data_IF_053757486884
#
_entry.id   IF_053757486884
#
_cell.length_a   1.000
_cell.length_b   1.000
_cell.length_c   1.000
_cell.angle_alpha   90.00
_cell.angle_beta   90.00
_cell.angle_gamma   90.00
#
_symmetry.space_group_name_H-M   'P 1'
#
loop_
_entity.id
_entity.type
_entity.pdbx_description
1 polymer ?
#
# COMPACT_ATOMS: atom_id res chain seq x y z
N UNK A 1 -3.00 6.23 14.73
CA UNK A 1 -3.86 7.19 13.78
C UNK A 1 -3.98 6.61 12.30
N UNK A 2 -4.75 5.85 11.74
CA UNK A 2 -4.89 5.49 10.47
C UNK A 2 -4.82 6.87 9.43
N UNK A 3 -3.98 6.30 8.54
CA UNK A 3 -3.11 7.51 7.53
C UNK A 3 -4.41 7.79 6.76
N UNK A 4 -5.41 8.54 6.84
CA UNK A 4 -6.79 8.93 5.83
C UNK A 4 -6.25 8.95 4.66
N UNK A 5 -5.03 9.67 4.06
CA UNK A 5 -4.78 9.79 2.64
C UNK A 5 -4.11 8.21 1.99
N UNK A 6 -3.55 7.05 2.98
CA UNK A 6 -3.28 6.25 2.85
C UNK A 6 -4.54 5.15 2.19
N UNK A 7 -5.64 5.31 2.98
CA UNK A 7 -6.69 4.53 2.58
C UNK A 7 -7.43 5.13 1.70
N UNK A 8 -7.86 6.39 1.37
CA UNK A 8 -8.52 7.13 -0.05
C UNK A 8 -7.54 6.59 -0.98
N UNK A 9 -6.29 7.03 -1.07
CA UNK A 9 -5.08 6.42 -2.10
C UNK A 9 -5.47 4.67 -2.69
N UNK A 10 -5.91 4.08 -1.78
CA UNK A 10 -6.34 2.30 -1.62
C UNK A 10 -7.60 2.85 -2.09
N UNK A 11 -8.46 3.16 -1.75
CA UNK A 11 -9.98 3.19 -2.47
C UNK A 11 -10.05 3.50 -3.43
N UNK A 12 -9.72 4.72 -4.18
CA UNK A 12 -9.33 4.88 -5.52
C UNK A 12 -8.82 4.15 -6.23
N UNK A 13 -7.90 3.93 -6.19
CA UNK A 13 -6.78 2.72 -7.09
C UNK A 13 -8.03 1.55 -6.86
N UNK A 14 -8.47 1.16 -5.87
CA UNK A 14 -9.45 -0.14 -6.33
C UNK A 14 -10.22 0.32 -7.51
N UNK A 15 -11.10 1.57 -7.16
CA UNK A 15 -12.11 1.45 -8.15
C UNK A 15 -11.34 1.71 -9.33
N UNK A 16 -10.47 2.75 -9.58
CA UNK A 16 -10.18 2.30 -11.26
C UNK A 16 -9.69 0.58 -11.57
N UNK A 17 -8.87 0.35 -10.80
CA UNK A 17 -8.94 -1.61 -11.34
C UNK A 17 -9.96 -2.06 -11.72
N UNK A 18 -11.48 -1.79 -10.83
CA UNK A 18 -12.50 -2.28 -11.21
C UNK A 18 -12.75 -1.72 -12.60
N UNK A 19 -12.65 -0.63 -12.79
CA UNK A 19 -12.95 -0.10 -14.20
C UNK A 19 -12.47 -0.78 -15.14
N UNK A 20 -11.16 -0.58 -15.00
CA UNK A 20 -9.88 -1.61 -15.50
C UNK A 20 -10.27 -2.81 -15.97
N UNK A 21 -10.80 -3.21 -15.37
CA UNK A 21 -11.20 -4.72 -15.61
C UNK A 21 -13.12 -5.02 -15.83
N UNK A 22 -13.68 -3.63 -16.31
CA UNK A 22 -14.92 -3.99 -16.70
C UNK A 22 -14.63 -3.52 -18.39
N UNK A 23 -13.39 -2.57 -18.63
CA UNK A 23 -12.98 -2.57 -19.93
C UNK A 23 -12.59 -3.92 -20.37
N UNK A 24 -11.64 -4.85 -19.97
CA UNK A 24 -11.57 -6.37 -20.00
C UNK A 24 -12.40 -6.79 -20.88
N UNK A 25 -13.77 -7.04 -20.49
CA UNK A 25 -14.73 -7.41 -20.72
C UNK A 25 -15.17 -7.40 -22.36
N UNK A 26 -14.64 -6.03 -22.38
CA UNK A 26 -15.38 -5.13 -24.10
C UNK A 26 -14.26 -5.78 -25.03
N UNK A 27 -12.62 -5.36 -24.41
CA UNK A 27 -11.40 -6.39 -24.86
C UNK A 27 -11.96 -7.23 -25.61
N UNK A 28 -12.28 -8.56 -24.17
CA UNK A 28 -12.05 -9.74 -25.01
C UNK A 28 -13.55 -10.31 -26.20
N UNK A 29 -14.54 -9.08 -25.46
CA UNK A 29 -15.98 -9.40 -26.78
C UNK A 29 -15.39 -9.15 -27.83
N UNK A 30 -14.70 -7.52 -28.42
CA UNK A 30 -13.63 -7.28 -28.97
C UNK A 30 -13.04 -8.09 -29.97
N UNK A 31 -12.20 -8.73 -29.58
CA UNK A 31 -11.49 -9.31 -29.83
C UNK A 31 -12.17 -11.13 -30.58
N UNK A 32 -12.69 -11.49 -30.14
CA UNK A 32 -13.87 -12.63 -30.34
C UNK A 32 -14.15 -12.03 -31.64
N UNK A 33 -14.58 -10.80 -32.09
CA UNK A 33 -15.19 -10.69 -33.04
C UNK A 33 -16.54 -10.31 -32.62
N UNK A 34 -17.25 -10.26 -31.41
CA UNK A 34 -18.60 -10.29 -30.98
C UNK A 34 -19.24 -9.08 -31.55
N UNK A 35 -20.68 -9.42 -31.88
CA UNK A 35 -21.87 -8.22 -32.43
C UNK A 35 -21.71 -7.59 -30.93
N UNK A 36 -21.84 -5.93 -31.18
CA UNK A 36 -21.91 -4.65 -30.52
C UNK A 36 -23.50 -4.01 -30.95
N UNK A 37 -24.20 -4.23 -29.41
CA UNK A 37 -25.72 -3.05 -29.67
C UNK A 37 -25.32 -1.65 -29.57
N UNK A 38 -25.90 -0.73 -30.42
CA UNK A 38 -25.68 0.57 -30.02
C UNK A 38 -25.69 1.05 -28.25
N UNK A 39 -26.35 0.38 -27.80
CA UNK A 39 -26.13 0.33 -26.79
C UNK A 39 -25.26 1.07 -25.84
N UNK A 40 -24.27 -0.86 -26.23
CA UNK A 40 -22.55 -0.85 -25.38
C UNK A 40 -22.14 -0.37 -25.91
N UNK A 41 -22.04 0.13 -27.23
CA UNK A 41 -21.08 1.73 -27.72
C UNK A 41 -21.08 2.53 -27.03
N UNK A 42 -22.35 3.01 -26.23
CA UNK A 42 -22.38 4.38 -25.65
C UNK A 42 -21.82 3.74 -24.28
N UNK A 43 -22.41 2.79 -23.81
CA UNK A 43 -21.76 2.55 -22.56
C UNK A 43 -20.69 2.34 -22.56
N UNK A 44 -19.77 1.85 -23.44
CA UNK A 44 -17.94 1.86 -23.71
C UNK A 44 -17.48 2.90 -23.56
N UNK A 45 -18.03 4.15 -24.77
CA UNK A 45 -17.51 5.60 -24.73
C UNK A 45 -17.60 6.28 -23.51
N UNK A 46 -18.39 6.30 -22.62
CA UNK A 46 -19.35 6.58 -21.37
C UNK A 46 -18.02 5.80 -20.43
N UNK A 47 -17.49 4.30 -20.38
CA UNK A 47 -16.74 3.92 -19.65
C UNK A 47 -14.67 3.95 -19.41
N UNK A 48 -14.85 4.51 -21.04
CA UNK A 48 -13.94 5.24 -21.35
C UNK A 48 -13.41 6.53 -20.66
N UNK A 49 -14.59 7.42 -20.86
CA UNK A 49 -14.58 8.61 -20.23
C UNK A 49 -14.68 8.95 -18.61
N UNK A 50 -15.04 7.61 -17.86
CA UNK A 50 -14.90 7.50 -16.79
C UNK A 50 -13.37 7.06 -16.61
N UNK A 51 -12.43 6.07 -16.78
CA UNK A 51 -11.17 5.98 -16.83
C UNK A 51 -10.62 6.91 -16.86
N UNK A 52 -10.72 7.66 -18.16
CA UNK A 52 -10.06 9.05 -18.23
C UNK A 52 -10.11 9.93 -16.86
N UNK A 53 -11.28 9.81 -16.78
CA UNK A 53 -10.96 11.01 -15.73
C UNK A 53 -10.41 10.11 -14.23
N UNK A 54 -10.79 9.09 -13.82
CA UNK A 54 -10.10 8.67 -12.84
C UNK A 54 -8.65 8.45 -12.82
N UNK A 55 -8.20 8.01 -14.12
CA UNK A 55 -6.59 7.90 -13.98
C UNK A 55 -5.70 9.51 -13.98
N UNK A 56 -6.72 10.29 -14.19
CA UNK A 56 -6.23 11.86 -14.02
C UNK A 56 -6.14 12.22 -12.27
N UNK A 57 -7.74 11.83 -11.70
CA UNK A 57 -7.17 11.97 -10.28
C UNK A 57 -6.32 11.13 -9.60
N UNK A 58 -6.17 10.14 -10.42
CA UNK A 58 -4.86 8.99 -9.75
C UNK A 58 -3.83 9.77 -9.81
N UNK A 59 -3.52 10.09 -10.97
CA UNK A 59 -1.85 10.74 -10.98
C UNK A 59 -1.90 12.01 -10.12
N UNK A 60 -3.02 13.03 -9.84
CA UNK A 60 -2.59 13.95 -8.94
C UNK A 60 -2.84 13.37 -7.80
N UNK A 61 -3.30 12.16 -7.13
CA UNK A 61 -2.77 11.89 -5.95
C UNK A 61 -2.05 11.21 -5.48
N UNK A 62 -1.30 10.62 -6.21
CA UNK A 62 -0.08 9.58 -6.44
C UNK A 62 1.29 10.22 -6.27
N UNK A 63 1.04 11.36 -6.98
CA UNK A 63 2.18 12.67 -7.45
C UNK A 63 3.68 11.65 -8.33
N UNK A 64 4.79 12.57 -7.97
CA UNK A 64 5.61 12.06 -9.01
C UNK A 64 6.40 10.51 -8.64
N UNK A 65 5.69 9.56 -7.91
CA UNK A 65 6.06 8.33 -7.18
C UNK A 65 5.65 7.42 -8.47
N UNK A 66 4.64 7.66 -9.45
CA UNK A 66 4.37 7.40 -10.56
C UNK A 66 4.61 8.39 -11.71
N UNK A 67 5.67 7.64 -12.54
CA UNK A 67 6.28 8.17 -13.71
C UNK A 67 5.07 8.30 -14.35
N UNK A 68 4.28 9.42 -15.11
CA UNK A 68 3.28 9.88 -15.97
C UNK A 68 2.92 8.62 -16.84
N UNK A 69 2.46 7.57 -16.33
CA UNK A 69 2.45 6.05 -17.38
C UNK A 69 1.22 6.52 -18.34
N UNK A 70 1.49 7.66 -18.91
CA UNK A 70 0.45 7.48 -20.10
C UNK A 70 0.06 6.52 -20.96
N UNK A 71 0.65 5.01 -20.84
CA UNK A 71 -0.05 3.98 -21.00
C UNK A 71 -1.38 3.68 -21.28
N UNK A 72 -1.88 3.86 -19.51
CA UNK A 72 -3.58 3.63 -19.84
C UNK A 72 -4.32 4.84 -20.84
N UNK A 73 -4.20 6.11 -21.52
CA UNK A 73 -4.18 6.78 -21.78
C UNK A 73 -4.21 6.24 -23.31
N UNK A 74 -3.08 5.85 -23.67
CA UNK A 74 -2.44 5.71 -25.65
C UNK A 74 -3.50 4.21 -25.71
N UNK A 75 -3.60 3.69 -24.52
CA UNK A 75 -4.57 2.41 -24.72
C UNK A 75 -5.80 2.49 -25.09
N UNK A 76 -6.59 3.60 -24.32
CA UNK A 76 -7.46 3.94 -25.00
C UNK A 76 -7.89 4.24 -26.06
N UNK A 77 -6.78 5.31 -26.37
CA UNK A 77 -7.23 6.28 -27.81
C UNK A 77 -6.62 5.03 -28.84
N UNK A 78 -6.20 3.93 -28.59
CA UNK A 78 -5.99 2.67 -30.24
C UNK A 78 -7.46 2.21 -30.41
N UNK A 79 -8.27 2.36 -29.13
CA UNK A 79 -9.59 1.66 -29.32
C UNK A 79 -10.68 2.60 -29.47
N UNK A 80 -10.75 3.61 -30.47
CA UNK A 80 -12.14 4.59 -30.32
C UNK A 80 -13.29 4.32 -30.20
N UNK A 81 -13.55 3.14 -30.70
CA UNK A 81 -14.80 2.85 -30.38
C UNK A 81 -15.50 1.18 -30.33
N UNK A 82 -16.21 0.32 -30.41
CA UNK A 82 -16.14 -0.99 -30.17
C UNK A 82 -16.39 -1.72 -31.57
N UNK A 83 -16.70 -1.01 -32.71
CA UNK A 83 -16.88 -1.05 -33.68
C UNK A 83 -15.27 -1.17 -34.27
N UNK A 84 -14.38 -0.10 -33.66
CA UNK A 84 -13.08 -0.57 -34.13
C UNK A 84 -12.09 -1.65 -34.45
N UNK A 85 -12.91 -2.34 -33.19
CA UNK A 85 -12.02 -3.65 -32.55
C UNK A 85 -12.14 -4.95 -33.50
N UNK A 86 -13.51 -5.06 -34.49
CA UNK A 86 -13.94 -5.94 -35.82
C UNK A 86 -12.53 -5.70 -37.00
N UNK A 87 -12.00 -4.30 -36.88
CA UNK A 87 -11.42 -3.76 -37.60
C UNK A 87 -9.40 -3.90 -37.65
N UNK A 88 -9.18 -4.01 -36.39
CA UNK A 88 -8.07 -4.24 -36.00
C UNK A 88 -7.43 -5.46 -36.77
N UNK A 89 -6.23 -5.74 -37.31
CA UNK A 89 -5.12 -6.39 -37.60
C UNK A 89 -4.95 -7.40 -36.12
N UNK A 90 -4.83 -8.46 -36.61
CA UNK A 90 -4.52 -9.66 -35.03
C UNK A 90 -4.30 -9.05 -34.30
N UNK A 91 -2.26 -8.97 -34.89
CA UNK A 91 -1.17 -8.17 -34.32
C UNK A 91 -1.52 -7.40 -33.12
N UNK A 92 -1.94 -6.26 -33.77
CA UNK A 92 -2.42 -5.07 -32.76
C UNK A 92 -3.52 -5.53 -31.99
N UNK A 93 -4.31 -6.31 -31.87
CA UNK A 93 -5.36 -7.02 -30.45
C UNK A 93 -4.45 -7.39 -30.03
N UNK A 94 -3.25 -8.31 -30.17
CA UNK A 94 -2.55 -8.71 -29.20
C UNK A 94 -1.39 -8.06 -28.75
N UNK A 95 -1.25 -7.07 -29.00
CA UNK A 95 -0.39 -6.07 -28.52
C UNK A 95 -1.73 -5.01 -27.37
N UNK A 96 -2.41 -4.75 -27.95
CA UNK A 96 -2.94 -4.05 -26.70
C UNK A 96 -4.02 -4.96 -26.31
N UNK A 97 -3.82 -6.17 -25.67
CA UNK A 97 -3.83 -7.10 -24.80
C UNK A 97 -3.02 -7.04 -23.86
N UNK A 98 -1.73 -7.38 -24.40
CA UNK A 98 -0.26 -7.17 -23.62
C UNK A 98 -0.23 -5.77 -22.75
N UNK A 99 -0.33 -4.73 -23.23
CA UNK A 99 -0.53 -2.85 -22.93
C UNK A 99 -1.33 -3.05 -21.59
N UNK A 100 -2.99 -3.47 -22.25
CA UNK A 100 -3.56 -3.97 -21.08
C UNK A 100 -2.91 -4.72 -19.57
N UNK A 101 -2.66 -5.26 -19.92
CA UNK A 101 -2.53 -6.60 -19.09
C UNK A 101 -0.99 -6.37 -18.40
N UNK A 102 -0.26 -5.79 -18.82
CA UNK A 102 1.04 -5.14 -18.33
C UNK A 102 0.67 -3.44 -17.06
N UNK A 103 -0.49 -2.61 -17.65
CA UNK A 103 -0.83 -1.36 -17.07
C UNK A 103 -1.40 -2.81 -15.60
N UNK A 104 -2.48 -3.53 -16.11
CA UNK A 104 -3.30 -3.89 -15.16
C UNK A 104 -2.58 -4.69 -14.36
N UNK A 105 -1.18 -5.07 -14.20
CA UNK A 105 -0.26 -5.97 -13.43
C UNK A 105 0.77 -4.59 -12.67
N UNK A 106 1.22 -3.48 -13.44
CA UNK A 106 1.22 -2.18 -12.38
C UNK A 106 0.44 -1.86 -11.21
N UNK A 107 -0.89 -1.48 -11.45
CA UNK A 107 -2.49 -1.10 -11.19
C UNK A 107 -2.03 -2.15 -9.43
N UNK A 108 -2.04 -3.20 -9.71
CA UNK A 108 -1.89 -4.47 -8.63
C UNK A 108 -0.75 -4.54 -8.23
N UNK A 109 0.26 -4.43 -8.36
CA UNK A 109 1.58 -3.96 -7.72
C UNK A 109 1.75 -3.08 -6.92
N UNK A 110 1.01 -1.86 -7.32
CA UNK A 110 0.94 -0.69 -6.66
C UNK A 110 0.36 -0.38 -5.49
N UNK A 111 -0.87 -1.05 -5.82
CA UNK A 111 -2.08 -1.70 -4.41
C UNK A 111 -1.53 -2.33 -3.76
N UNK A 112 -0.57 -3.92 -4.04
CA UNK A 112 0.17 -4.52 -3.01
C UNK A 112 0.87 -3.84 -2.33
N UNK A 113 1.87 -2.62 -3.14
CA UNK A 113 2.87 -1.72 -2.23
C UNK A 113 1.88 -0.69 -1.14
N UNK A 114 0.68 -0.28 -1.63
CA UNK A 114 0.04 0.68 -0.59
C UNK A 114 -0.76 -0.57 0.60
N UNK A 115 -1.37 -1.61 0.37
CA UNK A 115 -1.82 -2.38 1.24
C UNK A 115 -0.67 -2.97 1.88
N UNK A 116 0.91 -3.15 1.73
CA UNK A 116 2.01 -3.06 2.22
C UNK A 116 1.80 -2.38 3.59
N UNK A 117 1.89 -1.04 3.09
CA UNK A 117 2.15 0.25 4.05
C UNK A 117 1.53 -0.17 5.01
N UNK A 118 0.19 -0.05 4.66
CA UNK A 118 -0.90 -0.20 6.19
C UNK A 118 -1.09 -0.94 6.74
N UNK A 119 -0.63 -2.31 6.51
CA UNK A 119 -0.31 -3.07 7.58
C UNK A 119 1.15 -2.78 8.60
N UNK A 120 2.10 -2.22 7.41
CA UNK A 120 3.31 -1.85 8.35
C UNK A 120 2.45 -0.77 9.64
N UNK A 121 1.95 0.40 9.23
CA UNK A 121 1.71 1.52 10.07
C UNK A 121 0.70 1.00 11.34
N UNK A 122 -0.07 -0.32 10.99
CA UNK A 122 -1.33 -0.96 11.79
C UNK A 122 0.13 -1.35 12.56
N UNK A 123 1.14 -2.38 12.45
CA UNK A 123 1.86 -3.09 13.60
C UNK A 123 2.60 -1.94 14.54
N UNK A 124 3.11 -0.74 13.95
CA UNK A 124 3.62 -0.11 14.69
C UNK A 124 2.87 0.78 15.48
N UNK A 125 1.69 1.25 14.93
CA UNK A 125 0.46 1.88 15.98
C UNK A 125 -0.20 0.56 17.37
N UNK A 126 0.42 -0.62 16.81
CA UNK A 126 -0.69 -1.77 18.14
C UNK A 126 0.47 -1.69 19.40
N UNK A 127 2.03 -1.82 18.74
CA UNK A 127 3.06 -2.30 19.59
C UNK A 127 2.78 -0.67 20.69
N UNK A 128 2.94 0.82 19.94
CA UNK A 128 2.88 2.22 20.50
C UNK A 128 1.83 2.15 21.79
N UNK A 129 0.60 1.15 21.28
CA UNK A 129 -0.91 1.56 22.43
C UNK A 129 -0.19 0.19 23.37
N UNK A 130 0.15 -0.94 22.80
CA UNK A 130 0.27 -2.05 23.95
C UNK A 130 1.01 -1.39 25.01
N UNK A 131 2.37 -0.94 24.93
CA UNK A 131 3.86 -0.13 25.59
C UNK A 131 2.21 0.64 26.84
N UNK A 132 1.81 1.50 25.95
CA UNK A 132 0.90 2.64 27.19
C UNK A 132 0.38 2.24 27.71
N UNK A 133 -0.86 1.12 27.69
CA UNK A 133 -1.40 0.09 28.24
C UNK A 133 -0.69 -0.80 29.53
N UNK A 134 0.42 -1.41 29.36
CA UNK A 134 1.33 -1.77 30.17
C UNK A 134 1.89 -0.56 31.27
N UNK A 135 2.24 0.07 30.58
CA UNK A 135 2.41 1.49 32.06
C UNK A 135 1.31 2.25 32.40
N UNK A 136 0.04 1.60 32.00
CA UNK A 136 -1.02 2.54 32.75
C UNK A 136 -1.70 1.86 33.92
N UNK A 137 -0.64 0.31 33.89
CA UNK A 137 -1.24 -0.10 35.04
C UNK A 137 -0.33 -0.18 36.45
N UNK A 138 -0.74 0.72 37.35
CA UNK A 138 -0.25 0.84 38.40
C UNK A 138 0.85 -0.21 39.09
N UNK A 139 -0.13 -1.44 38.95
CA UNK A 139 1.08 -2.61 39.45
C UNK A 139 2.37 -2.83 38.56
N UNK A 140 2.23 -2.73 37.61
CA UNK A 140 3.10 -3.20 36.65
C UNK A 140 4.46 -2.37 36.87
N UNK A 141 4.21 -0.96 37.27
CA UNK A 141 4.98 0.20 37.35
C UNK A 141 5.96 -0.14 38.84
N UNK A 142 4.50 -0.69 39.67
CA UNK A 142 5.31 -1.49 41.22
C UNK A 142 6.39 -2.33 40.75
N UNK A 143 5.91 -3.27 40.49
CA UNK A 143 6.91 -4.56 39.91
C UNK A 143 8.00 -4.15 38.87
N UNK A 144 7.99 -3.04 38.69
CA UNK A 144 9.33 -2.85 37.59
C UNK A 144 10.24 -2.00 38.48
N UNK A 145 9.33 -1.15 39.70
CA UNK A 145 10.22 -0.36 41.08
C UNK A 145 10.76 -1.40 41.67
N UNK A 146 10.07 -2.12 41.95
CA UNK A 146 10.49 -2.96 42.80
C UNK A 146 11.56 -4.08 42.35
N UNK A 147 11.78 -4.55 41.11
CA UNK A 147 12.96 -5.38 40.59
C UNK A 147 13.91 -4.49 40.08
N UNK A 148 14.15 -2.79 39.70
CA UNK A 148 15.06 -1.73 39.73
C UNK A 148 15.38 -1.82 41.13
N UNK A 149 14.81 -1.42 42.25
CA UNK A 149 15.65 -1.41 43.55
C UNK A 149 16.14 -2.90 43.90
N UNK A 150 15.77 -4.00 43.38
CA UNK A 150 16.40 -4.96 44.03
C UNK A 150 17.66 -5.53 43.17
N UNK A 151 17.33 -4.84 41.99
CA UNK A 151 18.74 -5.00 41.21
C UNK A 151 19.96 -3.84 41.63
N UNK A 152 19.32 -3.08 42.11
CA UNK A 152 20.72 -1.85 43.43
C UNK A 152 20.90 -2.71 44.02
N UNK A 153 20.33 -2.91 45.16
CA UNK A 153 20.37 -3.57 46.60
C UNK A 153 21.47 -4.94 46.13
N UNK A 154 21.57 -5.79 44.76
CA UNK A 154 22.34 -6.49 44.12
C UNK A 154 23.30 -6.38 44.14
N UNK A 155 23.58 -5.53 43.02
CA UNK A 155 24.74 -4.76 42.65
C UNK A 155 25.41 -4.19 44.08
N UNK A 156 24.86 -3.49 44.73
CA UNK A 156 25.36 -2.84 45.92
C UNK A 156 26.06 -3.90 47.03
N UNK A 157 24.87 -4.55 47.14
CA UNK A 157 25.95 -6.04 47.61
C UNK A 157 27.17 -6.71 47.16
N UNK A 158 26.98 -6.38 45.82
CA UNK A 158 28.55 -7.03 44.95
C UNK A 158 29.60 -6.03 45.39
N UNK A 159 29.49 -5.05 45.19
CA UNK A 159 30.14 -3.75 45.01
C UNK A 159 30.81 -2.93 46.46
N UNK A 160 29.76 -3.11 47.66
CA UNK A 160 30.36 -2.75 48.75
C UNK A 160 31.76 -3.84 49.75
N UNK A 161 31.99 -4.93 48.99
CA UNK A 161 33.45 -6.04 49.17
C UNK A 161 34.81 -5.06 48.51
N UNK A 162 34.47 -4.95 47.16
CA UNK A 162 35.21 -4.74 46.29
C UNK A 162 35.69 -3.03 46.39
N UNK A 163 34.97 -1.98 46.95
CA UNK A 163 35.33 -0.66 47.85
C UNK A 163 35.80 -0.51 49.14
N UNK A 164 35.42 -1.90 50.04
CA UNK A 164 36.12 -1.96 51.05
C UNK A 164 37.51 -2.66 50.80
N UNK A 165 37.60 -3.76 50.22
CA UNK A 165 38.99 -3.92 49.72
C UNK A 165 40.27 -2.93 49.03
N UNK A 166 39.58 -1.97 48.30
CA UNK A 166 40.24 -0.51 47.97
C UNK A 166 40.78 0.68 49.26
N UNK A 167 39.50 0.64 50.14
CA UNK A 167 40.04 1.43 51.44
C UNK A 167 41.16 0.69 52.48
N UNK A 168 40.76 -0.90 52.62
CA UNK A 168 41.66 -1.55 53.96
C UNK A 168 43.26 -1.48 53.10
N UNK A 169 43.45 -1.59 51.99
CA UNK A 169 44.94 -1.17 51.35
C UNK A 169 45.68 -0.35 51.56
N UNK A 170 45.07 0.58 52.21
CA UNK A 170 46.15 2.07 52.74
C UNK A 170 46.74 2.43 54.06
N UNK A 171 46.76 1.43 54.25
CA UNK A 171 46.78 1.52 56.35
C UNK A 171 48.21 0.83 56.69
N UNK A 172 49.36 0.13 55.62
CA UNK A 172 50.77 -0.19 55.73
C UNK A 172 51.48 0.52 55.16
N UNK A 173 52.08 1.75 55.63
CA UNK A 173 53.25 2.56 55.67
C UNK A 173 53.82 3.74 56.82
#
# INVERSE_FOLDING_TARGET
MRDKNLERNIQELEEFIELWKRLSAYLDRGFNQQNFTGEEEQAFLELKSQIARQHEMLMTMLGNVAERDDKALRLLNTLPSLQAFKELPEGMARKVAGEWHGTFMGLQAMLGRLAGRREQLARISSLGTGVRRVFAQPAIILLLCVLAAYGVYRLGGDLVPWVERLTAGDTTK
#
